data_IF_330282414226
#
_entry.id   IF_330282414226
#
_cell.length_a   1.000
_cell.length_b   1.000
_cell.length_c   1.000
_cell.angle_alpha   90.00
_cell.angle_beta   90.00
_cell.angle_gamma   90.00
#
_symmetry.space_group_name_H-M   'P 1'
#
loop_
_entity.id
_entity.type
_entity.pdbx_description
1 polymer ?
#
# COMPACT_ATOMS: atom_id res chain seq x y z
N UNK A 1 -15.61 2.38 14.15
CA UNK A 1 -16.61 1.03 14.73
C UNK A 1 -16.25 -0.01 13.94
N UNK A 2 -15.15 -0.81 13.42
CA UNK A 2 -14.19 -1.62 13.06
C UNK A 2 -13.11 -1.82 14.66
N UNK A 3 -12.69 -0.65 14.50
CA UNK A 3 -11.70 -0.56 15.77
C UNK A 3 -12.42 -1.01 17.11
N UNK A 4 -13.94 -0.67 17.38
CA UNK A 4 -14.62 -1.50 18.03
C UNK A 4 -14.55 -2.71 18.76
N UNK A 5 -15.22 -3.35 17.01
CA UNK A 5 -15.61 -4.62 16.53
C UNK A 5 -14.76 -5.26 17.40
N UNK A 6 -13.55 -5.13 16.78
CA UNK A 6 -11.88 -5.74 16.58
C UNK A 6 -11.34 -5.69 18.60
N UNK A 7 -11.82 -4.73 19.09
CA UNK A 7 -11.80 -5.12 20.89
C UNK A 7 -12.26 -5.47 21.21
N UNK A 8 -13.72 -5.75 20.74
CA UNK A 8 -14.76 -6.71 21.78
C UNK A 8 -14.29 -8.10 21.35
N UNK A 9 -14.21 -8.21 19.83
CA UNK A 9 -13.49 -9.60 19.82
C UNK A 9 -12.45 -10.51 20.36
N UNK A 10 -11.05 -9.46 20.45
CA UNK A 10 -10.05 -9.96 20.66
C UNK A 10 -10.80 -10.10 22.31
N UNK A 11 -11.48 -9.17 23.31
CA UNK A 11 -11.73 -9.82 24.61
C UNK A 11 -12.38 -11.22 24.75
N UNK A 12 -13.11 -11.02 23.89
CA UNK A 12 -13.88 -12.66 23.85
C UNK A 12 -13.58 -14.02 23.43
N UNK A 13 -12.45 -13.73 22.30
CA UNK A 13 -11.48 -14.45 21.38
C UNK A 13 -10.14 -15.07 22.04
N UNK A 14 -9.56 -14.02 22.51
CA UNK A 14 -7.96 -13.54 22.69
C UNK A 14 -7.35 -13.37 21.81
N UNK A 15 -6.04 -13.60 21.71
CA UNK A 15 -5.17 -12.98 20.74
C UNK A 15 -4.98 -14.16 19.58
N UNK A 16 -5.92 -14.81 19.29
CA UNK A 16 -5.98 -15.97 18.05
C UNK A 16 -5.85 -15.36 16.60
N UNK A 17 -6.69 -14.22 16.87
CA UNK A 17 -6.91 -13.93 15.44
C UNK A 17 -6.08 -12.05 15.37
N UNK A 18 -5.18 -11.61 16.20
CA UNK A 18 -4.87 -10.29 16.37
C UNK A 18 -3.94 -10.31 14.96
N UNK A 19 -3.02 -11.17 14.56
CA UNK A 19 -2.51 -11.05 13.44
C UNK A 19 -3.57 -10.09 12.26
N UNK A 20 -4.90 -11.02 12.18
CA UNK A 20 -5.23 -10.53 10.65
C UNK A 20 -6.28 -9.41 11.07
N UNK A 21 -6.37 -9.10 12.86
CA UNK A 21 -7.21 -7.85 13.04
C UNK A 21 -5.81 -6.70 12.56
N UNK A 22 -5.21 -6.89 12.85
CA UNK A 22 -3.58 -5.72 12.75
C UNK A 22 -3.71 -5.26 11.86
N UNK A 23 -3.67 -6.57 10.61
CA UNK A 23 -3.60 -6.27 9.25
C UNK A 23 -4.68 -5.80 8.67
N UNK A 24 -5.94 -5.89 8.95
CA UNK A 24 -6.82 -4.82 8.38
C UNK A 24 -6.50 -3.66 9.20
N UNK A 25 -6.22 -3.07 10.55
CA UNK A 25 -6.98 -1.95 10.86
C UNK A 25 -5.69 -1.33 10.02
N UNK A 26 -4.21 -1.84 9.14
CA UNK A 26 -3.12 -1.13 8.69
C UNK A 26 -3.92 -0.83 7.09
N UNK A 27 -4.77 -1.66 6.17
CA UNK A 27 -4.79 -1.92 5.49
C UNK A 27 -5.91 -1.28 4.85
N UNK A 28 -7.43 -0.95 6.00
CA UNK A 28 -8.67 -0.56 6.07
C UNK A 28 -8.46 0.72 5.48
N UNK A 29 -8.01 1.36 6.29
CA UNK A 29 -8.05 3.33 6.18
C UNK A 29 -7.40 3.78 4.70
N UNK A 30 -6.85 2.84 4.11
CA UNK A 30 -6.51 3.11 2.63
C UNK A 30 -7.45 2.50 1.50
N UNK A 31 -8.35 1.06 1.93
CA UNK A 31 -8.32 0.25 1.16
C UNK A 31 -10.56 0.47 1.63
N UNK A 32 -10.95 1.05 2.38
CA UNK A 32 -12.43 0.82 2.87
C UNK A 32 -13.63 1.85 2.03
N UNK A 33 -12.83 2.14 0.81
CA UNK A 33 -13.78 3.03 -0.26
C UNK A 33 -13.73 2.08 -1.53
N UNK A 34 -13.02 1.10 -1.25
CA UNK A 34 -12.57 -0.24 -2.33
C UNK A 34 -13.67 -1.61 -2.00
N UNK A 35 -12.96 -1.89 -0.95
CA UNK A 35 -13.00 -3.29 -0.67
C UNK A 35 -14.10 -3.18 0.93
N UNK A 36 -14.66 -3.93 0.64
CA UNK A 36 -15.46 -4.22 2.42
C UNK A 36 -14.47 -4.69 3.23
N UNK A 37 -14.46 -4.60 4.88
CA UNK A 37 -14.07 -5.60 5.85
C UNK A 37 -14.42 -6.64 6.23
N UNK A 38 -13.68 -8.21 6.09
CA UNK A 38 -14.12 -8.98 6.40
C UNK A 38 -13.43 -9.91 7.31
N UNK A 39 -13.54 -10.24 8.71
CA UNK A 39 -12.15 -11.30 9.37
C UNK A 39 -12.90 -11.80 10.17
N UNK A 40 -12.47 -13.02 9.91
CA UNK A 40 -12.86 -14.29 10.53
C UNK A 40 -12.11 -14.75 11.92
N UNK A 41 -12.69 -15.29 13.13
CA UNK A 41 -12.21 -15.40 14.25
C UNK A 41 -12.48 -16.97 14.37
N UNK A 42 -10.81 -17.38 14.49
CA UNK A 42 -11.44 -19.12 14.39
C UNK A 42 -10.68 -19.20 15.37
N UNK A 43 -11.34 -20.61 15.64
CA UNK A 43 -11.15 -21.64 17.18
C UNK A 43 -9.62 -21.77 16.87
N UNK A 44 -9.51 -23.24 18.18
CA UNK A 44 -7.89 -23.63 18.45
C UNK A 44 -8.30 -24.73 16.97
N UNK A 45 -9.38 -25.61 16.57
CA UNK A 45 -9.50 -26.30 15.37
C UNK A 45 -9.34 -25.46 14.03
N UNK A 46 -9.44 -24.51 13.71
CA UNK A 46 -9.93 -23.28 12.50
C UNK A 46 -11.20 -23.47 11.71
N UNK A 47 -11.91 -23.45 13.14
CA UNK A 47 -13.36 -23.48 12.65
C UNK A 47 -13.50 -22.06 13.07
N UNK A 48 -14.23 -21.44 12.01
CA UNK A 48 -14.65 -19.82 12.14
C UNK A 48 -15.90 -19.39 12.94
N UNK A 49 -15.97 -19.54 14.08
CA UNK A 49 -16.66 -18.43 15.46
C UNK A 49 -17.44 -17.78 15.50
N UNK A 50 -16.81 -16.72 14.52
CA UNK A 50 -17.68 -14.87 14.53
C UNK A 50 -16.90 -14.65 13.33
N UNK A 51 -17.31 -13.36 13.16
CA UNK A 51 -16.83 -12.67 11.93
C UNK A 51 -17.04 -11.33 12.58
N UNK A 52 -15.71 -10.20 12.13
CA UNK A 52 -15.74 -9.07 11.97
C UNK A 52 -16.39 -8.61 10.95
N UNK A 53 -17.14 -7.79 10.77
CA UNK A 53 -17.73 -7.29 9.11
C UNK A 53 -17.88 -5.41 9.66
N UNK A 54 -16.94 -4.50 8.45
CA UNK A 54 -17.30 -3.56 7.82
C UNK A 54 -17.77 -3.42 6.40
N UNK A 55 -18.53 -2.47 6.19
CA UNK A 55 -19.21 -2.28 4.96
C UNK A 55 -17.81 -1.07 4.32
N UNK A 56 -17.74 -1.47 2.87
CA UNK A 56 -17.35 -0.34 2.05
C UNK A 56 -17.85 1.39 2.64
N UNK A 57 -16.90 2.10 2.43
CA UNK A 57 -17.17 3.15 2.43
C UNK A 57 -17.79 3.47 1.13
N UNK A 58 -18.89 4.30 1.35
CA UNK A 58 -19.65 5.10 0.16
C UNK A 58 -19.00 6.83 -0.06
N UNK A 59 -18.26 7.26 -1.00
CA UNK A 59 -17.43 8.07 -1.51
C UNK A 59 -18.14 8.24 -3.19
N UNK A 60 -18.09 9.45 -3.53
CA UNK A 60 -18.77 10.15 -4.80
C UNK A 60 -17.31 9.89 -5.72
N UNK A 61 -17.37 9.38 -6.96
CA UNK A 61 -16.57 9.05 -7.49
C UNK A 61 -14.95 10.00 -7.67
N UNK A 62 -15.29 11.33 -7.15
CA UNK A 62 -14.71 12.32 -7.80
C UNK A 62 -14.08 12.85 -5.89
N UNK A 63 -14.55 12.16 -5.28
CA UNK A 63 -14.33 12.68 -3.94
C UNK A 63 -12.83 11.37 -3.12
N UNK A 64 -11.74 12.53 -2.52
CA UNK A 64 -10.57 11.78 -2.65
C UNK A 64 -10.68 11.65 -0.90
N UNK A 65 -9.81 10.76 -0.34
CA UNK A 65 -9.27 10.70 0.54
C UNK A 65 -8.54 11.46 1.00
N UNK A 66 -8.20 11.74 2.33
CA UNK A 66 -7.19 12.89 2.92
C UNK A 66 -5.45 12.81 2.64
N UNK A 67 -5.39 10.90 2.85
CA UNK A 67 -4.13 10.80 2.35
C UNK A 67 -3.92 11.05 0.73
N UNK A 68 -4.76 10.60 0.25
CA UNK A 68 -4.73 10.66 -1.07
C UNK A 68 -4.17 12.16 -1.65
N UNK A 69 -5.32 13.21 -1.16
CA UNK A 69 -4.93 14.50 -1.34
C UNK A 69 -3.62 14.83 -0.94
N UNK A 70 -2.95 13.89 0.66
CA UNK A 70 -2.08 14.76 0.36
C UNK A 70 -0.62 13.90 -0.31
N UNK A 71 -0.81 12.84 -1.08
CA UNK A 71 0.05 11.98 -2.02
C UNK A 71 -0.11 13.00 -3.11
N UNK A 72 -1.18 13.75 -3.61
CA UNK A 72 -1.47 14.57 -4.83
C UNK A 72 -0.19 15.65 -4.58
N UNK A 73 -0.28 16.19 -3.35
CA UNK A 73 0.49 17.64 -3.22
C UNK A 73 1.74 17.18 -2.73
N UNK A 74 2.47 15.95 -2.19
CA UNK A 74 3.80 15.76 -2.13
C UNK A 74 4.40 15.47 -3.61
N UNK A 75 3.42 14.79 -4.54
CA UNK A 75 4.30 14.68 -5.51
C UNK A 75 4.11 16.32 -6.48
N UNK A 76 3.43 16.41 -6.72
CA UNK A 76 2.99 18.31 -7.05
C UNK A 76 4.60 18.93 -6.78
N UNK A 77 4.57 18.82 -5.40
CA UNK A 77 6.12 19.55 -5.02
C UNK A 77 7.10 18.39 -5.66
N UNK A 78 7.85 17.71 -5.39
CA UNK A 78 8.57 16.96 -6.09
C UNK A 78 9.24 17.12 -7.73
N UNK A 79 7.86 16.81 -8.19
CA UNK A 79 7.77 17.35 -10.02
C UNK A 79 8.87 18.51 -9.78
N UNK A 80 8.10 19.74 -9.07
CA UNK A 80 8.79 21.18 -9.38
C UNK A 80 9.73 21.38 -8.93
N UNK A 81 10.44 20.40 -8.30
CA UNK A 81 11.96 20.12 -7.89
C UNK A 81 12.74 19.07 -8.96
N UNK A 82 11.87 18.64 -9.71
CA UNK A 82 12.07 17.65 -10.95
C UNK A 82 12.38 16.47 -10.11
N UNK A 83 12.00 16.01 -9.03
CA UNK A 83 12.78 15.01 -8.49
C UNK A 83 11.03 13.83 -8.56
N UNK A 84 11.60 12.66 -9.22
CA UNK A 84 10.82 11.62 -9.01
C UNK A 84 10.67 11.41 -7.32
N UNK A 85 9.29 10.29 -7.22
CA UNK A 85 8.50 9.89 -6.11
C UNK A 85 8.14 8.26 -6.19
N UNK A 86 9.05 7.56 -5.23
CA UNK A 86 8.85 6.39 -5.17
C UNK A 86 7.76 6.22 -4.27
N UNK A 87 6.96 5.08 -4.51
CA UNK A 87 5.63 5.22 -3.65
C UNK A 87 5.23 3.78 -3.32
N UNK A 88 5.46 3.26 -2.07
CA UNK A 88 5.60 1.99 -1.38
C UNK A 88 4.26 1.69 -1.34
N UNK A 89 4.01 0.30 -1.51
CA UNK A 89 1.92 -0.04 -0.80
C UNK A 89 2.50 -1.61 -0.90
N UNK A 90 2.27 -1.87 0.08
CA UNK A 90 2.33 -3.16 1.05
C UNK A 90 1.34 -4.09 0.80
N UNK A 91 -0.17 -3.66 0.59
CA UNK A 91 -1.14 -4.61 0.28
C UNK A 91 -1.70 -4.85 -0.85
N UNK A 92 -0.64 -5.32 -1.95
CA UNK A 92 -0.87 -5.31 -3.10
C UNK A 92 -1.37 -6.63 -3.74
N UNK A 93 -1.89 -7.50 -2.51
CA UNK A 93 -3.22 -9.14 -2.85
C UNK A 93 -4.14 -8.67 -3.04
N UNK A 94 -5.32 -8.96 -2.25
CA UNK A 94 -7.01 -8.81 -1.96
C UNK A 94 -7.36 -7.59 -1.77
N UNK A 95 -6.30 -6.39 -1.35
CA UNK A 95 -6.96 -5.43 -1.36
C UNK A 95 -5.78 -4.10 -1.41
N UNK A 96 -5.79 -4.54 -3.05
CA UNK A 96 -4.15 -3.98 -3.92
C UNK A 96 -5.74 -2.60 -4.03
N UNK A 97 -5.07 -1.05 -3.89
CA UNK A 97 -5.37 0.21 -4.03
C UNK A 97 -4.71 0.59 -5.22
N UNK A 98 -3.52 0.18 -5.57
CA UNK A 98 -2.40 0.89 -6.96
C UNK A 98 -3.50 1.51 -7.74
N UNK A 99 -4.30 0.48 -8.36
CA UNK A 99 -5.42 0.69 -9.82
C UNK A 99 -5.96 2.28 -9.17
N UNK A 100 -6.09 2.59 -8.12
CA UNK A 100 -7.41 3.58 -7.54
C UNK A 100 -6.10 4.75 -7.58
N UNK A 101 -5.05 4.47 -6.84
CA UNK A 101 -3.82 5.81 -6.87
C UNK A 101 -3.43 6.23 -7.97
N UNK A 102 -2.62 5.05 -9.14
CA UNK A 102 -2.60 5.67 -10.49
C UNK A 102 -2.99 6.30 -11.28
N UNK A 103 -4.84 5.81 -11.05
CA UNK A 103 -5.79 7.10 -11.57
C UNK A 103 -5.79 8.32 -10.97
N UNK A 104 -6.47 8.39 -9.54
CA UNK A 104 -5.84 9.60 -9.03
C UNK A 104 -4.63 10.68 -9.39
N UNK A 105 -3.12 9.88 -9.11
CA UNK A 105 -2.20 10.91 -9.86
C UNK A 105 -2.03 11.28 -11.16
N UNK A 106 -2.55 10.03 -12.17
CA UNK A 106 -2.67 10.32 -13.62
C UNK A 106 -3.87 11.41 -13.87
N UNK A 107 -4.69 11.03 -12.85
CA UNK A 107 -5.48 12.45 -13.43
C UNK A 107 -5.29 14.05 -12.85
N UNK A 108 -4.01 13.87 -11.87
CA UNK A 108 -3.65 15.35 -11.29
C UNK A 108 -2.92 15.54 -12.54
N UNK A 109 -2.68 15.00 -13.88
CA UNK A 109 -1.42 14.96 -14.94
C UNK A 109 0.14 14.49 -14.27
N UNK A 110 0.23 13.40 -13.45
CA UNK A 110 1.60 12.85 -13.28
C UNK A 110 1.69 11.44 -14.26
N UNK A 111 2.95 11.46 -14.62
CA UNK A 111 3.15 9.96 -15.58
C UNK A 111 3.53 8.80 -14.12
N UNK A 112 2.74 7.92 -13.91
CA UNK A 112 2.43 7.03 -13.37
C UNK A 112 3.16 5.57 -13.71
N UNK A 113 4.03 5.04 -12.88
CA UNK A 113 4.20 3.42 -12.85
C UNK A 113 3.87 2.53 -12.07
N UNK A 114 3.65 1.12 -12.55
CA UNK A 114 3.73 0.24 -11.52
C UNK A 114 4.08 -0.67 -11.83
N UNK A 115 5.16 -1.38 -10.69
CA UNK A 115 5.98 -3.05 -10.89
C UNK A 115 4.84 -3.61 -10.42
N UNK A 116 4.49 -4.85 -10.83
CA UNK A 116 3.50 -6.04 -10.50
C UNK A 116 4.49 -7.06 -9.91
N UNK A 117 4.20 -8.00 -9.45
CA UNK A 117 4.37 -9.06 -9.05
C UNK A 117 4.70 -10.39 -10.85
N UNK A 118 3.95 -9.63 -11.41
CA UNK A 118 4.31 -10.62 -12.75
C UNK A 118 5.55 -10.21 -13.22
N UNK A 119 6.27 -9.24 -13.25
CA UNK A 119 7.22 -9.34 -13.67
C UNK A 119 8.27 -9.93 -13.15
N UNK A 120 9.14 -10.86 -13.61
CA UNK A 120 10.28 -11.88 -13.16
C UNK A 120 11.19 -11.02 -12.29
N UNK A 121 11.64 -12.03 -10.96
CA UNK A 121 12.95 -10.96 -10.27
C UNK A 121 13.82 -10.60 -11.15
N UNK A 122 14.60 -11.39 -11.90
CA UNK A 122 15.79 -10.68 -12.67
C UNK A 122 15.50 -9.81 -14.13
N UNK A 123 14.43 -9.61 -14.22
CA UNK A 123 13.89 -8.85 -15.59
C UNK A 123 13.48 -7.12 -14.61
N UNK A 124 13.08 -7.12 -13.33
CA UNK A 124 12.83 -6.47 -12.39
C UNK A 124 13.57 -5.30 -13.00
N UNK A 125 14.84 -4.56 -12.80
CA UNK A 125 15.69 -4.01 -12.99
C UNK A 125 16.17 -3.18 -14.26
N UNK A 126 16.12 -3.85 -15.15
CA UNK A 126 16.05 -3.87 -16.90
C UNK A 126 14.28 -3.32 -17.14
N UNK A 127 13.49 -3.42 -16.36
CA UNK A 127 12.02 -3.05 -16.25
C UNK A 127 11.95 -1.89 -16.29
N UNK A 128 12.65 -1.79 -14.85
CA UNK A 128 12.14 0.22 -13.89
C UNK A 128 13.51 0.95 -15.11
N UNK A 129 14.71 0.35 -15.17
CA UNK A 129 15.31 1.54 -16.27
C UNK A 129 14.50 1.88 -17.62
N UNK A 130 13.73 0.96 -18.28
CA UNK A 130 12.91 1.00 -19.33
C UNK A 130 11.80 1.90 -18.95
N UNK A 131 10.99 1.57 -17.80
CA UNK A 131 9.55 2.52 -17.95
C UNK A 131 9.41 3.35 -17.54
N UNK A 132 10.38 3.51 -16.38
CA UNK A 132 10.26 4.74 -15.36
C UNK A 132 11.06 5.89 -16.14
N UNK A 133 11.73 5.91 -17.35
CA UNK A 133 12.50 7.08 -17.45
C UNK A 133 11.55 8.46 -17.33
N UNK A 134 10.69 8.26 -17.96
CA UNK A 134 9.85 9.89 -18.10
C UNK A 134 8.97 9.72 -16.93
N UNK A 135 8.67 8.60 -16.23
CA UNK A 135 7.85 8.41 -15.13
C UNK A 135 8.07 9.42 -13.97
N UNK A 136 7.01 9.94 -13.06
CA UNK A 136 7.39 10.94 -12.26
C UNK A 136 6.67 10.53 -10.71
N UNK A 137 6.24 9.38 -10.63
CA UNK A 137 5.83 8.38 -9.71
C UNK A 137 6.08 7.02 -10.13
N UNK A 138 6.45 6.03 -9.60
CA UNK A 138 6.81 4.68 -9.10
C UNK A 138 6.04 3.95 -8.30
N UNK A 139 5.24 3.28 -8.46
CA UNK A 139 3.67 2.66 -7.51
C UNK A 139 4.56 1.27 -7.24
N UNK A 140 4.93 0.63 -6.00
CA UNK A 140 5.96 -0.74 -5.61
C UNK A 140 5.35 -1.56 -4.43
N UNK A 141 5.26 -2.68 -4.78
CA UNK A 141 5.62 -3.22 -3.26
C UNK A 141 7.34 -3.63 -2.51
N UNK A 142 7.00 -3.01 -1.65
CA UNK A 142 8.85 -3.07 -1.13
C UNK A 142 9.42 -4.42 -0.74
N UNK A 143 8.79 -5.55 -1.01
CA UNK A 143 9.44 -6.94 -1.19
C UNK A 143 9.88 -6.87 -2.80
N UNK A 144 9.46 -6.66 -4.03
CA UNK A 144 9.81 -6.61 -5.44
C UNK A 144 11.13 -5.84 -5.39
N UNK A 145 11.24 -5.26 -4.84
CA UNK A 145 12.26 -4.31 -4.56
C UNK A 145 13.70 -4.37 -3.16
N UNK A 146 13.07 -4.98 -2.70
CA UNK A 146 13.93 -5.56 -1.33
C UNK A 146 15.61 -6.18 -1.84
N UNK A 147 15.59 -6.78 -2.64
CA UNK A 147 16.75 -7.25 -3.10
C UNK A 147 17.90 -7.40 -4.59
N UNK A 148 18.46 -6.26 -4.67
CA UNK A 148 19.73 -6.04 -5.55
C UNK A 148 18.99 -5.10 -6.16
N UNK A 149 18.51 -4.32 -5.95
CA UNK A 149 18.08 -2.82 -7.07
C UNK A 149 18.05 -1.52 -6.29
N UNK A 150 18.84 -0.52 -7.02
CA UNK A 150 19.14 0.61 -7.06
C UNK A 150 18.30 1.19 -7.73
N UNK A 151 17.69 2.53 -6.36
CA UNK A 151 16.48 3.40 -7.14
C UNK A 151 16.79 4.54 -7.22
N UNK A 152 18.04 4.85 -7.44
CA UNK A 152 18.68 6.35 -7.07
C UNK A 152 18.08 7.60 -7.56
N UNK A 153 16.85 7.25 -8.81
CA UNK A 153 16.60 7.84 -9.62
C UNK A 153 14.90 8.35 -9.00
N UNK A 154 15.03 7.85 -7.86
CA UNK A 154 13.80 8.39 -7.09
C UNK A 154 14.33 9.05 -5.52
N UNK A 155 14.80 10.04 -5.34
CA UNK A 155 15.42 10.34 -4.63
C UNK A 155 13.98 10.75 -3.37
N UNK A 156 12.91 10.70 -3.54
CA UNK A 156 11.84 10.67 -2.33
C UNK A 156 11.08 9.61 -2.23
N UNK A 157 10.94 9.13 -1.21
CA UNK A 157 10.64 7.84 -0.72
C UNK A 157 9.06 7.93 0.08
N UNK A 158 8.14 7.40 -0.56
CA UNK A 158 6.99 7.56 0.28
C UNK A 158 6.47 6.25 0.98
N UNK A 159 6.25 5.80 2.14
CA UNK A 159 5.38 4.71 2.88
C UNK A 159 3.83 4.76 2.62
N UNK A 160 3.19 4.75 1.52
CA UNK A 160 1.97 4.98 1.66
C UNK A 160 1.21 4.35 2.54
N UNK A 161 1.82 2.91 2.59
CA UNK A 161 1.40 2.19 3.17
C UNK A 161 2.70 1.17 3.95
N UNK A 162 2.45 0.89 4.98
CA UNK A 162 3.64 0.15 6.13
C UNK A 162 2.90 -0.95 6.55
N UNK A 163 3.54 -2.28 6.35
CA UNK A 163 3.36 -3.79 7.33
C UNK A 163 3.97 -3.65 8.45
N UNK A 164 4.18 -4.59 8.99
CA UNK A 164 4.80 -5.05 10.67
C UNK A 164 6.06 -5.61 10.04
N UNK A 165 6.58 -5.86 8.83
CA UNK A 165 8.39 -6.03 8.68
C UNK A 165 9.04 -4.78 8.59
N UNK A 166 9.63 -3.91 9.84
CA UNK A 166 10.40 -3.25 9.91
C UNK A 166 11.68 -3.42 8.98
N UNK A 167 11.95 -4.87 9.20
CA UNK A 167 13.45 -4.86 8.12
C UNK A 167 13.05 -4.81 6.75
N UNK A 168 11.76 -5.22 6.46
CA UNK A 168 11.78 -4.82 4.67
C UNK A 168 11.62 -3.46 4.91
N UNK A 169 11.39 -2.55 5.26
CA UNK A 169 10.67 -1.37 5.63
C UNK A 169 12.06 -0.68 5.58
N UNK A 170 13.07 -0.96 6.33
CA UNK A 170 14.12 -0.05 6.43
C UNK A 170 15.26 -0.84 5.32
N UNK A 171 15.33 -2.27 4.29
CA UNK A 171 15.49 -2.30 3.13
C UNK A 171 15.43 -1.31 1.86
N UNK A 172 14.02 -1.78 2.10
CA UNK A 172 13.04 -0.74 0.90
C UNK A 172 13.36 0.94 0.89
N UNK A 173 13.78 1.54 1.96
CA UNK A 173 14.55 2.67 2.63
C UNK A 173 15.78 3.30 1.89
N UNK A 174 16.53 1.93 1.90
CA UNK A 174 18.10 2.18 1.51
C UNK A 174 18.26 2.06 0.20
N UNK A 175 17.05 1.94 -0.36
CA UNK A 175 17.67 1.72 -2.38
C UNK A 175 17.45 3.02 -2.93
N UNK A 176 17.18 4.07 -2.12
CA UNK A 176 16.88 5.27 -2.72
C UNK A 176 17.94 5.96 -2.36
N UNK A 177 18.93 6.25 -1.51
CA UNK A 177 20.20 6.72 -0.78
C UNK A 177 21.12 5.70 -0.52
N UNK A 178 22.58 6.33 -0.73
CA UNK A 178 23.95 5.52 -0.14
C UNK A 178 24.25 6.22 1.16
#
# INVERSE_FOLDING_TARGET
>A
KLENSLKGAIKAYGTRSLSAMLQALLSNPDSCVLYPECIEIKDKTGMVVDTVTAPRLALAPEELLPKEIELVNLVRKEKSESRKVLCYMTFTGTRDIRPRLQKILEEAGFRVKSLDASVEPKKREAWIAKNTRDADVLLVNPELVKTGLDLYEFPTVVFYQVGYNVFTLRQAARRSWR
#
